data_IF_503435092424
#
_entry.id   IF_503435092424
#
_cell.length_a   1.000
_cell.length_b   1.000
_cell.length_c   1.000
_cell.angle_alpha   90.00
_cell.angle_beta   90.00
_cell.angle_gamma   90.00
#
_symmetry.space_group_name_H-M   'P 1'
#
loop_
_entity.id
_entity.type
_entity.pdbx_description
1 polymer ?
#
# COMPACT_ATOMS: atom_id res chain seq x y z
N UNK A 1 0.08 -15.04 2.85
CA UNK A 1 -0.08 -13.85 1.82
C UNK A 1 0.05 -14.39 0.68
N UNK A 2 -0.79 -14.35 0.17
CA UNK A 2 -0.99 -14.92 -1.18
C UNK A 2 -1.11 -13.51 -2.22
N UNK A 3 0.19 -13.99 -3.27
CA UNK A 3 0.43 -13.11 -4.05
C UNK A 3 -0.09 -13.42 -5.48
N UNK A 4 -1.01 -14.34 -6.05
CA UNK A 4 -1.79 -14.61 -6.66
C UNK A 4 -3.11 -13.97 -7.17
N UNK A 5 -3.30 -13.32 -5.56
CA UNK A 5 -4.14 -12.21 -5.32
C UNK A 5 -4.04 -10.78 -5.78
N UNK A 6 -4.32 -10.24 -6.81
CA UNK A 6 -4.10 -9.40 -7.38
C UNK A 6 -4.43 -8.02 -6.42
N UNK A 7 -4.85 -7.85 -5.74
CA UNK A 7 -5.06 -7.24 -4.40
C UNK A 7 -4.14 -6.95 -3.43
N UNK A 8 -3.91 -8.25 -3.16
CA UNK A 8 -2.55 -8.05 -2.11
C UNK A 8 -1.95 -7.95 -2.91
N UNK A 9 -1.26 -8.57 -4.04
CA UNK A 9 0.08 -8.08 -4.65
C UNK A 9 0.04 -6.43 -5.30
N UNK A 10 -0.73 -5.55 -5.55
CA UNK A 10 -1.43 -4.78 -5.30
C UNK A 10 -0.91 -4.21 -4.22
N UNK A 11 -1.17 -3.86 -3.28
CA UNK A 11 -1.01 -3.44 -2.18
C UNK A 11 -0.04 -3.54 -1.35
N UNK A 12 1.32 -4.68 -1.58
CA UNK A 12 2.19 -5.38 -1.16
C UNK A 12 3.82 -4.31 -2.15
N UNK A 13 2.93 -4.23 -3.41
CA UNK A 13 3.85 -3.27 -4.32
C UNK A 13 4.04 -2.12 -3.68
N UNK A 14 2.93 -1.27 -3.54
CA UNK A 14 3.09 -0.23 -3.38
C UNK A 14 3.59 0.16 -1.40
N UNK A 15 3.64 -0.27 -0.85
CA UNK A 15 3.81 -0.26 0.75
C UNK A 15 5.38 -0.77 0.08
N UNK A 16 6.11 -1.77 -0.75
CA UNK A 16 7.38 -1.25 -1.10
C UNK A 16 8.35 -0.32 -1.52
N UNK A 17 7.23 0.07 -2.92
CA UNK A 17 7.58 1.32 -3.30
C UNK A 17 7.84 2.34 -2.60
N UNK A 18 6.69 2.92 -1.64
CA UNK A 18 6.80 3.91 -1.09
C UNK A 18 7.65 3.72 0.16
N UNK A 19 7.94 2.68 1.12
CA UNK A 19 8.75 2.34 2.15
C UNK A 19 10.36 2.82 0.93
N UNK A 20 10.95 1.72 0.66
CA UNK A 20 12.25 1.69 0.08
C UNK A 20 12.36 2.93 -0.69
N UNK A 21 11.31 3.13 -1.31
CA UNK A 21 11.26 5.05 -2.24
C UNK A 21 11.27 6.18 -0.96
N UNK A 22 11.71 5.80 0.08
CA UNK A 22 11.74 6.86 1.45
C UNK A 22 10.52 8.06 1.05
N UNK A 23 9.20 7.48 0.80
CA UNK A 23 8.05 8.54 0.49
C UNK A 23 8.16 9.32 1.84
N UNK A 24 8.24 10.63 1.37
CA UNK A 24 7.74 11.49 2.72
C UNK A 24 6.70 12.65 2.34
N UNK A 25 5.78 12.39 3.42
CA UNK A 25 4.57 13.78 2.98
C UNK A 25 4.84 14.56 4.52
N UNK A 26 4.86 15.78 4.07
CA UNK A 26 5.02 17.05 4.89
C UNK A 26 3.48 17.31 4.94
N UNK A 27 3.07 16.98 6.21
CA UNK A 27 1.44 17.96 6.17
C UNK A 27 1.96 19.34 6.95
N UNK A 28 1.79 20.20 6.57
CA UNK A 28 2.22 21.68 7.31
C UNK A 28 2.96 21.56 8.71
N UNK A 29 4.11 21.12 8.60
CA UNK A 29 4.97 21.19 9.65
C UNK A 29 5.41 19.17 10.09
N UNK A 30 4.29 18.87 10.05
CA UNK A 30 4.65 17.13 10.47
C UNK A 30 5.10 16.49 9.67
N UNK A 31 6.56 16.03 9.43
CA UNK A 31 7.04 14.81 8.36
C UNK A 31 6.72 13.50 8.93
N UNK A 32 5.97 12.49 8.02
CA UNK A 32 5.81 11.93 8.15
C UNK A 32 6.39 10.77 7.67
N UNK A 33 7.79 9.90 7.86
CA UNK A 33 8.64 9.52 7.76
C UNK A 33 8.34 7.97 6.40
N UNK A 34 8.83 7.43 6.14
CA UNK A 34 8.67 6.37 4.91
C UNK A 34 8.17 5.11 4.98
N UNK A 35 8.86 4.81 6.50
CA UNK A 35 7.58 3.77 6.82
C UNK A 35 6.15 3.54 7.43
N UNK A 36 5.91 5.00 8.34
CA UNK A 36 5.00 5.21 8.44
C UNK A 36 3.77 5.55 7.50
N UNK A 37 4.30 6.04 5.99
CA UNK A 37 3.78 6.49 5.26
C UNK A 37 3.22 5.65 4.13
N UNK A 38 4.12 4.51 4.23
CA UNK A 38 3.58 3.30 3.28
C UNK A 38 3.28 2.34 3.98
N UNK A 39 2.95 2.73 5.87
CA UNK A 39 2.20 1.78 6.50
C UNK A 39 0.18 2.43 6.41
N UNK A 40 -0.01 3.45 6.30
CA UNK A 40 -1.27 4.22 5.91
C UNK A 40 -1.50 3.74 4.81
N UNK A 41 -0.46 4.02 3.59
CA UNK A 41 -1.02 3.55 2.06
C UNK A 41 -1.11 2.08 2.19
N UNK A 42 -1.08 1.23 2.73
CA UNK A 42 -1.17 0.08 2.91
C UNK A 42 -2.52 -0.51 3.59
N UNK A 43 -2.85 0.16 4.58
CA UNK A 43 -4.41 -0.02 5.19
C UNK A 43 -5.36 0.77 4.00
N UNK A 44 -5.19 2.22 4.21
CA UNK A 44 -6.14 2.55 2.68
C UNK A 44 -6.53 1.73 1.82
N UNK A 45 -5.11 1.46 1.31
CA UNK A 45 -5.38 0.55 -0.04
C UNK A 45 -5.88 -1.08 0.09
N UNK A 46 -5.85 -1.23 1.86
CA UNK A 46 -6.49 -3.10 2.11
C UNK A 46 -8.39 -2.27 1.83
N UNK A 47 -8.63 -1.55 2.19
CA UNK A 47 -10.03 -1.19 2.60
C UNK A 47 -10.74 -0.53 1.41
N UNK A 48 -10.03 0.46 0.40
CA UNK A 48 -10.57 0.84 -0.56
C UNK A 48 -10.33 -0.52 -2.00
N UNK A 49 -9.92 -1.20 -2.22
CA UNK A 49 -9.41 -2.21 -3.01
C UNK A 49 -10.50 -3.32 -2.87
N UNK A 50 -11.76 -3.63 -3.64
CA UNK A 50 -12.46 -4.61 -3.82
C UNK A 50 -11.78 -6.27 -3.85
N UNK A 51 -12.15 -7.12 -3.08
CA UNK A 51 -11.77 -8.74 -4.05
C UNK A 51 -12.21 -9.05 -5.00
N UNK A 52 -10.77 -9.48 -5.68
CA UNK A 52 -10.52 -10.12 -7.15
C UNK A 52 -11.98 -10.39 -7.21
N UNK A 53 -12.57 -10.35 -8.72
CA UNK A 53 -13.71 -11.39 -9.38
C UNK A 53 -13.51 -13.20 -9.40
N UNK A 54 -14.06 -13.85 -8.72
CA UNK A 54 -13.95 -15.18 -8.66
C UNK A 54 -13.44 -15.92 -10.17
N UNK A 55 -14.22 -15.30 -11.07
CA UNK A 55 -13.57 -15.44 -12.21
C UNK A 55 -12.36 -15.26 -13.28
N UNK A 56 -11.48 -14.91 -12.09
CA UNK A 56 -10.29 -14.48 -13.14
C UNK A 56 -9.12 -15.39 -12.15
N UNK A 57 -9.35 -16.34 -11.87
CA UNK A 57 -8.38 -17.28 -11.33
C UNK A 57 -7.56 -18.32 -12.63
#
# INVERSE_FOLDING_TARGET
IDFDNKKNLLIASVILVSGIGGLMIDLGGLQITGVATSTILGIVLYQILPEPKADEA
#
